data_IF_483682485134
#
_entry.id   IF_483682485134
#
_cell.length_a   1.000
_cell.length_b   1.000
_cell.length_c   1.000
_cell.angle_alpha   90.00
_cell.angle_beta   90.00
_cell.angle_gamma   90.00
#
_symmetry.space_group_name_H-M   'P 1'
#
loop_
_entity.id
_entity.type
_entity.pdbx_description
1 polymer ?
#
# COMPACT_ATOMS: atom_id res chain seq x y z
N UNK A 1 -25.81 46.07 5.17
CA UNK A 1 -26.35 45.11 4.39
C UNK A 1 -27.79 44.78 4.98
N UNK A 2 -28.75 43.66 3.49
CA UNK A 2 -29.54 43.40 4.22
C UNK A 2 -29.39 41.77 4.45
N UNK A 3 -30.28 41.15 5.46
CA UNK A 3 -30.10 40.09 6.54
C UNK A 3 -29.87 38.96 5.40
N UNK A 4 -29.88 38.68 4.38
CA UNK A 4 -29.69 38.09 3.21
C UNK A 4 -27.79 38.02 2.67
N UNK A 5 -27.11 39.20 2.35
CA UNK A 5 -26.12 39.06 2.43
C UNK A 5 -25.31 39.30 3.45
N UNK A 6 -25.07 39.00 4.87
CA UNK A 6 -24.49 38.84 5.64
C UNK A 6 -24.37 37.11 6.23
N UNK A 7 -25.30 36.25 5.45
CA UNK A 7 -25.61 35.06 5.99
C UNK A 7 -25.03 34.10 4.74
N UNK A 8 -24.18 34.48 3.74
CA UNK A 8 -23.57 33.94 2.81
C UNK A 8 -22.02 33.95 3.47
N UNK A 9 -22.03 35.40 3.77
CA UNK A 9 -20.25 35.66 4.33
C UNK A 9 -20.29 34.61 5.86
N UNK A 10 -21.09 34.18 6.66
CA UNK A 10 -21.49 33.49 7.95
C UNK A 10 -21.04 32.09 7.10
N UNK A 11 -21.30 31.26 5.85
CA UNK A 11 -21.11 29.96 5.58
C UNK A 11 -20.02 29.41 5.52
N UNK A 12 -19.47 30.30 4.33
CA UNK A 12 -18.13 29.59 3.71
C UNK A 12 -16.36 29.99 4.27
N UNK A 13 -16.64 31.20 4.54
CA UNK A 13 -15.50 31.93 4.83
C UNK A 13 -15.00 30.69 6.12
N UNK A 14 -15.23 30.21 7.32
CA UNK A 14 -15.22 29.60 8.18
C UNK A 14 -14.20 28.02 7.47
N UNK A 15 -14.83 27.04 7.14
CA UNK A 15 -14.60 25.90 6.40
C UNK A 15 -13.28 26.25 5.17
N UNK A 16 -12.66 27.59 4.87
CA UNK A 16 -11.74 28.00 4.39
C UNK A 16 -10.50 28.46 5.26
N UNK A 17 -10.58 29.02 6.65
CA UNK A 17 -9.59 28.87 7.40
C UNK A 17 -9.57 27.34 8.29
N UNK A 18 -10.56 26.48 8.01
CA UNK A 18 -10.60 25.95 8.92
C UNK A 18 -10.63 24.19 7.87
N UNK A 19 -9.37 23.97 7.35
CA UNK A 19 -8.85 22.42 7.31
C UNK A 19 -7.35 22.52 7.45
N UNK A 20 -6.86 23.03 8.38
CA UNK A 20 -5.14 22.22 8.44
C UNK A 20 -5.44 21.12 8.79
N UNK A 21 -5.09 20.03 8.03
CA UNK A 21 -4.49 19.32 8.25
C UNK A 21 -2.75 19.28 7.43
N UNK A 22 -2.38 20.19 7.69
CA UNK A 22 -0.70 20.75 7.65
C UNK A 22 -0.14 21.41 8.21
N UNK A 23 -0.86 20.95 9.84
CA UNK A 23 -0.09 21.89 10.47
C UNK A 23 0.00 21.87 11.96
N UNK A 24 0.11 19.99 12.06
CA UNK A 24 0.88 19.80 12.94
C UNK A 24 1.71 18.50 13.09
N UNK A 25 2.44 18.67 12.03
CA UNK A 25 3.31 17.03 11.59
C UNK A 25 4.86 17.95 11.08
N UNK A 26 5.02 18.89 10.73
CA UNK A 26 5.65 19.96 9.97
C UNK A 26 6.22 20.48 11.43
N UNK A 27 7.97 19.54 11.88
CA UNK A 27 8.06 19.51 13.67
C UNK A 27 8.77 20.91 13.24
N UNK A 28 8.87 20.84 14.72
CA UNK A 28 9.57 21.98 15.63
C UNK A 28 11.01 21.57 15.32
N UNK A 29 10.94 20.69 14.44
CA UNK A 29 13.00 20.26 13.96
C UNK A 29 12.92 20.60 12.93
N UNK A 30 12.22 21.04 12.08
CA UNK A 30 12.62 21.73 10.53
C UNK A 30 13.20 23.22 10.16
N UNK A 31 13.62 23.96 11.54
CA UNK A 31 14.38 24.60 11.41
C UNK A 31 16.02 24.43 11.29
N UNK A 32 16.62 24.70 10.92
CA UNK A 32 18.48 24.90 10.73
C UNK A 32 18.73 25.56 11.63
N UNK A 33 19.44 25.50 12.38
CA UNK A 33 19.84 26.26 13.85
C UNK A 33 20.81 27.69 13.06
N UNK A 34 21.71 27.12 11.58
CA UNK A 34 21.60 28.14 10.54
C UNK A 34 21.49 29.39 10.45
N UNK A 35 20.22 29.17 10.40
CA UNK A 35 19.52 30.42 9.59
C UNK A 35 18.49 30.91 10.56
N UNK A 36 18.83 31.86 11.43
CA UNK A 36 18.19 32.61 12.31
C UNK A 36 16.84 33.53 12.13
N UNK A 37 17.01 34.23 11.32
CA UNK A 37 16.26 34.85 10.20
C UNK A 37 15.08 35.14 9.26
N UNK A 38 15.05 33.38 9.15
CA UNK A 38 13.79 33.07 8.10
C UNK A 38 12.93 33.64 8.16
N UNK A 39 12.00 33.61 9.35
CA UNK A 39 11.00 33.83 9.93
C UNK A 39 10.83 34.91 9.46
N UNK A 40 11.63 35.98 9.83
CA UNK A 40 11.02 37.45 9.79
C UNK A 40 10.75 37.97 8.05
N UNK A 41 11.86 37.42 7.54
CA UNK A 41 12.11 37.27 6.04
C UNK A 41 10.71 36.96 4.81
N UNK A 42 10.57 35.66 5.51
CA UNK A 42 8.68 35.45 4.76
C UNK A 42 7.67 36.41 5.28
N UNK A 43 7.70 36.53 6.86
CA UNK A 43 6.62 37.36 7.53
C UNK A 43 6.75 38.43 6.41
N UNK A 44 7.82 39.25 6.41
CA UNK A 44 7.74 40.72 5.83
C UNK A 44 7.32 40.69 4.44
N UNK A 45 7.62 39.68 3.81
CA UNK A 45 7.53 39.65 2.56
C UNK A 45 5.98 39.56 2.28
N UNK A 46 5.10 38.43 2.91
CA UNK A 46 3.65 37.84 2.88
C UNK A 46 3.03 39.31 3.32
N UNK A 47 3.34 40.06 4.76
CA UNK A 47 2.70 41.04 5.22
C UNK A 47 2.76 42.38 4.04
N UNK A 48 3.81 42.33 3.20
CA UNK A 48 3.80 43.59 2.37
C UNK A 48 2.42 43.33 0.94
N UNK A 49 2.72 41.80 0.81
CA UNK A 49 2.15 41.88 -0.08
C UNK A 49 0.89 41.76 -0.26
N UNK A 50 0.21 40.45 1.17
CA UNK A 50 -1.18 41.31 1.56
C UNK A 50 -1.56 42.21 1.31
N UNK A 51 -1.45 43.48 1.93
CA UNK A 51 -1.48 44.45 2.16
C UNK A 51 -1.29 45.64 0.92
N UNK A 52 -0.81 45.18 -0.30
CA UNK A 52 -1.07 45.66 -1.38
C UNK A 52 -1.87 44.96 -2.36
N UNK A 53 -2.17 43.43 -2.08
CA UNK A 53 -3.62 42.71 -2.80
C UNK A 53 -4.49 43.26 -2.13
N UNK A 54 -4.99 43.44 -0.56
CA UNK A 54 -6.12 44.02 0.31
C UNK A 54 -6.22 45.08 1.30
N UNK A 55 -6.28 46.08 0.04
CA UNK A 55 -6.70 47.62 0.47
C UNK A 55 -7.79 47.70 1.47
N UNK A 56 -8.78 46.81 1.76
CA UNK A 56 -10.02 46.77 2.68
C UNK A 56 -10.21 45.83 2.94
N UNK A 57 -11.05 45.53 3.64
CA UNK A 57 -12.18 43.96 4.63
C UNK A 57 -12.97 43.88 3.58
N UNK A 58 -13.92 44.55 2.73
CA UNK A 58 -14.66 44.18 1.36
C UNK A 58 -13.43 43.64 0.41
N UNK A 59 -12.75 43.80 0.32
CA UNK A 59 -11.80 43.71 -0.98
C UNK A 59 -11.60 41.75 -0.62
N UNK A 60 -11.40 41.58 0.85
CA UNK A 60 -10.85 40.53 1.15
C UNK A 60 -12.15 39.18 0.88
N UNK A 61 -13.23 39.29 1.32
CA UNK A 61 -14.60 39.13 1.76
C UNK A 61 -14.93 38.70 0.20
N UNK A 62 -15.17 40.06 -1.20
CA UNK A 62 -15.00 39.34 -2.04
C UNK A 62 -13.83 38.49 -2.84
N UNK A 63 -12.81 38.71 -2.88
CA UNK A 63 -12.01 37.29 -3.23
C UNK A 63 -12.49 36.14 -2.49
N UNK A 64 -12.93 35.90 -1.50
CA UNK A 64 -13.29 34.73 -0.87
C UNK A 64 -14.34 34.08 -1.40
N UNK A 65 -15.31 34.97 -1.85
CA UNK A 65 -16.06 34.79 -2.14
C UNK A 65 -16.32 34.29 -3.92
N UNK A 66 -15.50 35.40 -4.37
CA UNK A 66 -15.67 34.90 -6.04
C UNK A 66 -14.57 33.52 -6.29
N UNK A 67 -13.76 33.02 -5.05
CA UNK A 67 -12.84 31.80 -5.13
C UNK A 67 -13.20 30.78 -5.22
N UNK A 68 -14.52 30.80 -3.53
CA UNK A 68 -15.57 29.85 -3.35
C UNK A 68 -16.57 29.36 -4.64
N UNK A 69 -17.17 30.45 -5.46
CA UNK A 69 -18.34 30.17 -6.52
C UNK A 69 -17.37 29.75 -7.59
N UNK A 70 -16.21 30.09 -7.83
CA UNK A 70 -15.67 29.41 -9.22
C UNK A 70 -14.94 28.24 -8.66
N UNK A 71 -15.21 27.41 -7.34
CA UNK A 71 -14.33 25.70 -7.19
C UNK A 71 -12.77 25.98 -7.01
N UNK A 72 -12.43 27.54 -7.26
CA UNK A 72 -10.51 27.39 -6.78
C UNK A 72 -10.21 27.11 -5.69
N UNK A 73 -9.43 26.22 -5.12
CA UNK A 73 -8.75 26.69 -3.92
C UNK A 73 -8.05 28.16 -3.92
N UNK A 74 -8.67 28.94 -2.77
CA UNK A 74 -8.29 30.04 -2.31
C UNK A 74 -6.87 30.12 -2.25
N UNK A 75 -6.18 29.26 -1.93
CA UNK A 75 -4.50 29.00 -2.16
C UNK A 75 -4.19 28.80 -3.00
N UNK A 76 -4.33 28.28 -3.94
CA UNK A 76 -3.87 28.22 -5.71
C UNK A 76 -4.34 29.97 -6.12
N UNK A 77 -5.11 30.34 -6.34
CA UNK A 77 -5.60 32.23 -6.10
C UNK A 77 -5.17 33.19 -5.64
N UNK A 78 -4.26 32.49 -4.76
CA UNK A 78 -3.22 33.57 -4.01
C UNK A 78 -1.59 33.19 -4.71
N UNK A 79 -1.92 32.20 -5.67
CA UNK A 79 -0.46 32.19 -6.72
C UNK A 79 0.10 33.28 -6.96
N UNK A 80 -0.75 34.63 -7.49
CA UNK A 80 0.09 35.96 -7.40
C UNK A 80 0.66 36.45 -6.53
N UNK A 81 1.06 35.76 -5.40
CA UNK A 81 1.99 36.18 -4.51
C UNK A 81 3.31 36.14 -4.28
N UNK A 82 3.52 35.27 -6.03
CA UNK A 82 5.27 35.16 -6.42
C UNK A 82 6.41 34.96 -5.07
N UNK A 83 5.97 33.90 -4.09
CA UNK A 83 6.14 34.18 -2.57
C UNK A 83 7.40 33.56 -2.88
N UNK A 84 7.56 31.98 -3.23
CA UNK A 84 8.27 30.87 -2.89
C UNK A 84 9.67 31.21 -4.13
N UNK A 85 9.76 31.41 -5.06
CA UNK A 85 11.02 32.17 -5.72
C UNK A 85 11.77 33.01 -5.20
N UNK A 86 11.00 34.38 -5.09
CA UNK A 86 11.58 35.63 -4.45
C UNK A 86 12.05 35.16 -2.82
N UNK A 87 10.92 34.69 -2.14
CA UNK A 87 11.57 34.18 -0.89
C UNK A 87 12.57 33.49 -0.53
N UNK A 88 12.82 32.31 -1.63
CA UNK A 88 13.62 31.59 -1.70
C UNK A 88 15.32 32.13 -1.92
N UNK A 89 14.87 33.06 -3.04
CA UNK A 89 15.96 34.17 -3.26
C UNK A 89 16.22 35.06 -2.37
N UNK A 90 15.34 35.52 -1.42
CA UNK A 90 15.91 36.71 -0.68
C UNK A 90 16.07 35.96 0.91
N UNK A 91 15.91 34.53 1.16
CA UNK A 91 16.50 33.80 2.41
C UNK A 91 18.02 32.93 2.11
N UNK A 92 17.86 32.38 0.60
CA UNK A 92 19.74 31.88 -0.04
C UNK A 92 20.28 33.24 -0.15
N UNK A 93 20.09 34.71 0.03
CA UNK A 93 21.02 35.86 0.37
C UNK A 93 21.49 36.01 1.71
N UNK A 94 20.85 35.40 2.48
CA UNK A 94 21.34 35.68 3.52
C UNK A 94 22.68 34.21 4.11
N UNK A 95 23.78 35.01 5.14
CA UNK A 95 24.65 34.69 5.11
C UNK A 95 23.96 33.06 6.36
N UNK A 96 24.63 31.65 6.10
CA UNK A 96 24.24 30.80 6.39
C UNK A 96 23.10 29.89 5.92
N UNK A 97 22.61 30.70 5.50
CA UNK A 97 21.05 30.39 4.79
C UNK A 97 20.88 29.72 3.24
N UNK A 98 22.13 29.82 2.69
CA UNK A 98 22.03 29.57 1.32
C UNK A 98 22.07 28.00 1.24
N UNK A 99 21.07 27.43 0.32
CA UNK A 99 20.71 25.73 0.42
C UNK A 99 19.83 25.55 1.66
N UNK A 100 19.75 26.03 2.57
CA UNK A 100 19.43 25.35 4.06
C UNK A 100 18.14 25.84 4.44
N UNK A 101 17.30 25.80 3.49
CA UNK A 101 15.92 26.10 3.43
C UNK A 101 15.08 26.12 2.26
N UNK A 102 14.38 24.80 2.06
CA UNK A 102 13.78 24.34 1.12
C UNK A 102 12.12 25.46 0.68
N UNK A 103 12.37 25.34 -0.45
CA UNK A 103 10.89 25.79 -0.95
C UNK A 103 9.66 25.70 -0.32
N UNK A 104 9.56 24.22 0.24
CA UNK A 104 8.22 23.57 0.77
C UNK A 104 8.09 24.47 2.37
N UNK A 105 9.57 24.37 2.64
CA UNK A 105 9.19 25.44 4.48
C UNK A 105 8.98 26.46 3.82
N UNK A 106 9.66 27.49 3.48
CA UNK A 106 8.84 28.66 2.90
C UNK A 106 7.58 29.01 2.59
N UNK A 107 7.58 27.99 2.03
CA UNK A 107 6.03 27.84 1.05
C UNK A 107 4.67 27.65 2.64
N UNK A 108 5.17 26.51 3.53
CA UNK A 108 4.20 26.24 4.59
C UNK A 108 4.38 27.52 5.78
N UNK A 109 5.84 28.15 5.88
CA UNK A 109 5.86 29.76 6.58
C UNK A 109 5.07 30.64 5.91
N UNK A 110 4.64 30.77 4.65
CA UNK A 110 3.82 31.96 4.12
C UNK A 110 2.39 31.99 4.40
N UNK A 111 2.66 30.19 4.48
CA UNK A 111 0.49 29.95 4.44
C UNK A 111 0.48 30.21 6.17
N UNK A 112 1.15 29.87 6.62
CA UNK A 112 0.99 30.21 8.51
C UNK A 112 0.39 31.60 8.51
N UNK A 113 1.34 32.75 8.08
CA UNK A 113 1.50 34.06 7.73
C UNK A 113 0.47 34.85 7.17
N UNK A 114 -0.43 34.21 6.36
CA UNK A 114 -1.49 34.27 5.64
C UNK A 114 -2.30 33.72 6.60
N UNK A 115 -2.53 32.98 7.16
CA UNK A 115 -3.94 32.74 8.14
C UNK A 115 -3.97 33.72 9.01
N UNK A 116 -2.37 33.77 9.89
CA UNK A 116 -2.52 35.16 10.90
C UNK A 116 -2.93 36.49 10.50
N UNK A 117 -2.76 36.73 9.08
CA UNK A 117 -2.71 38.22 9.00
C UNK A 117 -4.46 38.62 8.21
N UNK A 118 -5.18 37.26 7.97
CA UNK A 118 -6.14 37.34 7.18
C UNK A 118 -7.61 37.10 9.35
N UNK A 119 -6.96 36.65 10.21
CA UNK A 119 -7.68 36.49 11.48
C UNK A 119 -7.38 37.62 12.14
N UNK A 120 -6.17 38.41 11.84
CA UNK A 120 -6.29 39.66 12.50
C UNK A 120 -6.58 41.28 11.61
N UNK A 121 -6.91 41.06 10.36
CA UNK A 121 -8.02 41.55 9.61
C UNK A 121 -9.33 41.77 9.45
N UNK A 122 -10.03 40.77 9.95
CA UNK A 122 -11.42 40.21 9.50
C UNK A 122 -12.23 40.32 11.04
N UNK A 123 -11.66 40.76 12.33
CA UNK A 123 -12.07 41.01 13.74
C UNK A 123 -12.93 42.51 13.44
N UNK A 124 -13.04 43.23 12.90
CA UNK A 124 -13.84 44.30 12.58
C UNK A 124 -15.14 44.64 12.14
N UNK A 125 -15.62 43.39 12.10
CA UNK A 125 -16.62 42.55 11.38
C UNK A 125 -17.84 42.47 12.34
N UNK A 126 -17.73 42.22 13.93
CA UNK A 126 -18.79 41.88 14.89
C UNK A 126 -19.48 43.31 15.88
N UNK A 127 -19.36 43.89 14.60
CA UNK A 127 -20.49 45.56 14.92
C UNK A 127 -21.65 45.41 14.39
N UNK A 128 -21.99 44.39 14.32
CA UNK A 128 -24.06 44.33 14.71
C UNK A 128 -24.77 43.30 15.07
N UNK A 129 -24.95 43.69 15.82
CA UNK A 129 -25.96 43.33 17.24
C UNK A 129 -27.56 43.20 16.80
N UNK A 130 -28.34 41.85 16.44
CA UNK A 130 -29.37 41.77 16.93
C UNK A 130 -30.04 40.11 16.00
N UNK A 131 -30.40 39.86 17.35
CA UNK A 131 -31.47 38.62 17.90
C UNK A 131 -31.19 37.15 16.79
N UNK A 132 -29.77 37.30 16.23
CA UNK A 132 -29.88 35.92 15.71
C UNK A 132 -29.52 34.98 16.29
N UNK A 133 -28.81 35.20 17.25
CA UNK A 133 -28.06 34.08 18.61
C UNK A 133 -28.98 32.54 19.00
N UNK A 134 -30.01 32.60 19.18
CA UNK A 134 -30.74 31.65 19.54
C UNK A 134 -30.89 30.83 18.61
N UNK A 135 -31.35 31.36 17.42
CA UNK A 135 -31.28 29.77 16.49
C UNK A 135 -30.03 29.29 15.73
N UNK A 136 -29.42 29.80 15.74
CA UNK A 136 -27.83 29.78 15.76
C UNK A 136 -26.98 28.77 16.64
N UNK A 137 -26.97 28.44 17.97
CA UNK A 137 -27.48 27.67 18.81
C UNK A 137 -27.63 26.16 18.44
N UNK A 138 -28.96 26.27 18.00
CA UNK A 138 -29.28 24.76 17.37
C UNK A 138 -29.06 24.52 16.37
N UNK A 139 -28.50 25.27 15.34
CA UNK A 139 -28.39 25.24 13.88
C UNK A 139 -26.43 24.79 13.77
N UNK A 140 -25.89 25.25 15.11
CA UNK A 140 -24.25 24.68 15.16
C UNK A 140 -24.46 23.47 16.02
N UNK A 141 -25.19 22.99 16.85
CA UNK A 141 -25.42 21.57 17.81
C UNK A 141 -25.80 21.05 16.40
N UNK A 142 -26.43 21.24 15.51
CA UNK A 142 -27.10 20.12 14.76
C UNK A 142 -26.32 19.73 13.62
N UNK A 143 -25.25 20.60 13.60
CA UNK A 143 -23.93 20.65 11.94
C UNK A 143 -22.50 20.24 13.32
N UNK A 144 -22.28 20.22 13.93
CA UNK A 144 -21.07 19.91 14.32
C UNK A 144 -21.69 18.22 15.30
N UNK A 145 -22.76 18.29 15.80
CA UNK A 145 -22.54 16.47 16.37
C UNK A 145 -22.40 15.34 15.04
N UNK A 146 -22.82 15.92 13.34
CA UNK A 146 -22.69 14.97 12.27
C UNK A 146 -21.16 15.10 11.98
N UNK A 147 -20.34 16.25 12.59
CA UNK A 147 -18.86 16.42 12.23
C UNK A 147 -18.02 15.74 13.06
N UNK A 148 -18.47 15.57 14.21
CA UNK A 148 -17.45 15.04 15.44
C UNK A 148 -17.49 13.68 14.92
N UNK A 149 -18.58 12.93 14.78
CA UNK A 149 -18.67 11.49 14.24
C UNK A 149 -17.94 11.60 12.69
N UNK A 150 -17.51 12.09 12.11
CA UNK A 150 -16.52 11.93 10.70
C UNK A 150 -15.23 12.67 11.29
N UNK A 151 -14.91 12.46 12.81
CA UNK A 151 -13.43 12.54 12.95
C UNK A 151 -12.61 11.15 12.36
N UNK A 152 -11.36 11.27 11.52
CA UNK A 152 -11.14 10.18 10.96
C UNK A 152 -10.56 9.45 12.26
N UNK A 153 -10.96 8.63 12.53
CA UNK A 153 -10.09 7.52 13.63
C UNK A 153 -8.79 7.46 12.91
N UNK A 154 -7.86 7.72 13.66
CA UNK A 154 -5.97 7.60 12.99
C UNK A 154 -6.36 6.40 12.72
N UNK A 155 -6.43 6.16 11.40
CA UNK A 155 -5.85 4.65 11.06
C UNK A 155 -4.15 5.20 11.03
N UNK A 156 -3.49 4.07 12.00
CA UNK A 156 -2.06 4.02 11.56
C UNK A 156 -1.50 3.53 10.19
N UNK A 157 -1.62 4.79 9.56
CA UNK A 157 -0.80 4.38 7.98
C UNK A 157 0.16 3.48 8.01
N UNK A 158 0.29 2.15 7.34
CA UNK A 158 1.54 1.45 7.09
C UNK A 158 2.79 2.64 6.69
N UNK A 159 3.81 1.80 7.34
CA UNK A 159 4.87 2.51 7.38
C UNK A 159 5.96 2.05 7.46
N UNK A 160 7.33 2.34 6.59
CA UNK A 160 8.69 1.61 7.03
C UNK A 160 9.45 1.93 8.52
N UNK A 161 10.25 1.49 8.57
CA UNK A 161 10.17 1.50 10.37
C UNK A 161 9.38 1.49 11.67
N UNK A 162 8.13 1.24 10.98
CA UNK A 162 6.77 0.96 12.33
C UNK A 162 7.43 0.96 13.64
N UNK A 163 8.38 -0.43 13.73
CA UNK A 163 9.05 -0.90 14.96
C UNK A 163 9.54 -0.27 15.37
N UNK A 164 10.60 0.72 15.10
CA UNK A 164 11.98 1.03 15.24
C UNK A 164 12.29 1.91 17.04
N UNK A 165 11.20 2.11 17.37
CA UNK A 165 10.92 2.79 18.86
C UNK A 165 10.19 1.57 19.72
N UNK A 166 9.85 0.30 19.45
CA UNK A 166 9.00 -0.41 19.62
C UNK A 166 9.81 -2.13 19.89
N UNK A 167 10.47 -2.41 18.73
CA UNK A 167 10.66 -3.39 19.24
C UNK A 167 12.27 -2.99 17.67
N UNK A 168 13.02 -2.19 17.78
CA UNK A 168 13.80 -2.41 17.05
C UNK A 168 14.88 -2.95 16.22
N UNK A 169 14.91 -4.36 16.24
CA UNK A 169 15.35 -5.12 16.08
C UNK A 169 14.83 -6.32 14.99
N UNK A 170 13.53 -6.06 15.07
CA UNK A 170 12.21 -6.80 14.35
C UNK A 170 12.84 -7.58 13.20
N UNK A 171 13.64 -6.81 12.35
CA UNK A 171 13.95 -7.34 10.94
C UNK A 171 14.94 -8.31 11.02
N UNK A 172 15.61 -7.72 11.76
CA UNK A 172 16.90 -8.87 12.07
C UNK A 172 16.39 -9.79 12.51
N UNK A 173 15.66 -10.10 13.67
CA UNK A 173 15.43 -11.36 14.23
C UNK A 173 14.23 -11.88 13.34
N UNK A 174 13.56 -11.55 12.71
CA UNK A 174 12.70 -12.13 11.84
C UNK A 174 13.34 -12.71 10.57
N UNK A 175 14.76 -11.80 10.24
CA UNK A 175 15.54 -12.48 8.61
C UNK A 175 16.35 -13.17 9.01
N UNK A 176 16.49 -13.69 10.27
CA UNK A 176 17.43 -14.64 11.33
C UNK A 176 16.68 -16.07 10.99
N UNK A 177 15.57 -15.68 12.01
CA UNK A 177 14.59 -16.96 11.85
C UNK A 177 14.34 -17.59 9.79
N UNK A 178 14.18 -16.75 9.39
CA UNK A 178 14.04 -17.34 8.14
C UNK A 178 14.95 -17.21 7.20
N UNK A 179 15.88 -16.74 7.69
CA UNK A 179 16.91 -17.99 6.94
C UNK A 179 17.43 -18.65 7.58
N UNK A 180 17.27 -19.15 8.89
CA UNK A 180 17.60 -20.75 9.46
C UNK A 180 16.67 -21.37 9.10
N UNK A 181 15.36 -21.26 8.72
CA UNK A 181 14.38 -21.80 7.86
C UNK A 181 14.39 -22.13 6.39
N UNK A 182 14.74 -21.23 5.72
CA UNK A 182 15.50 -21.83 4.35
C UNK A 182 16.51 -22.22 4.02
N UNK A 183 17.58 -22.67 4.97
CA UNK A 183 18.77 -23.39 4.88
C UNK A 183 17.93 -24.88 4.90
N UNK A 184 16.81 -24.94 5.95
CA UNK A 184 16.51 -26.24 6.03
C UNK A 184 15.89 -27.09 4.52
N UNK A 185 15.10 -26.14 3.99
CA UNK A 185 14.81 -26.80 2.60
C UNK A 185 14.18 -25.21 1.68
N UNK A 186 14.82 -25.39 0.56
CA UNK A 186 14.21 -24.21 -0.53
C UNK A 186 12.50 -23.90 -0.41
N UNK A 187 11.94 -25.25 -0.22
CA UNK A 187 10.46 -25.06 -0.11
C UNK A 187 9.85 -23.53 0.74
N UNK A 188 10.71 -23.42 1.78
CA UNK A 188 10.55 -22.32 2.52
C UNK A 188 10.20 -21.12 1.90
N UNK A 189 11.03 -20.81 0.84
CA UNK A 189 10.64 -19.28 -0.16
C UNK A 189 9.61 -19.56 -1.16
N UNK A 190 9.19 -20.54 -2.34
CA UNK A 190 7.72 -20.45 -2.29
C UNK A 190 7.03 -20.64 -1.77
N UNK A 191 6.83 -21.52 -0.28
CA UNK A 191 5.60 -21.62 0.41
C UNK A 191 5.50 -19.91 1.50
N UNK A 192 6.30 -19.72 1.39
CA UNK A 192 5.87 -18.53 2.25
C UNK A 192 6.03 -17.50 1.10
N UNK A 193 6.09 -17.05 -0.18
CA UNK A 193 5.73 -16.20 -0.81
C UNK A 193 4.15 -16.52 -1.08
N UNK A 194 3.77 -17.44 -1.85
CA UNK A 194 2.34 -18.17 -1.51
C UNK A 194 1.75 -17.77 -0.52
N UNK A 195 2.42 -18.27 0.52
CA UNK A 195 1.22 -17.71 1.80
C UNK A 195 0.42 -16.68 2.29
N UNK A 196 1.86 -15.70 1.60
CA UNK A 196 1.51 -14.09 1.60
C UNK A 196 0.16 -13.64 1.01
N UNK A 197 0.67 -14.12 -1.02
CA UNK A 197 -0.37 -13.73 -1.68
C UNK A 197 -1.92 -14.06 -1.20
N UNK A 198 -1.90 -15.46 -0.61
CA UNK A 198 -3.32 -15.95 -0.68
C UNK A 198 -3.82 -14.95 1.04
N UNK A 199 -3.40 -14.46 1.90
CA UNK A 199 -3.71 -13.67 2.64
C UNK A 199 -4.18 -12.60 2.80
N UNK A 200 -3.46 -11.98 1.64
CA UNK A 200 -4.05 -10.74 1.17
C UNK A 200 -4.99 -10.77 0.41
N UNK A 201 -5.42 -11.43 -0.32
CA UNK A 201 -6.48 -11.68 -1.40
C UNK A 201 -7.49 -12.40 -0.15
N UNK A 202 -7.42 -12.87 0.80
CA UNK A 202 -9.03 -13.70 1.65
C UNK A 202 -8.90 -12.39 2.45
N UNK A 203 -9.82 -11.67 2.78
CA UNK A 203 -9.82 -10.92 3.78
C UNK A 203 -9.11 -9.65 4.07
N UNK A 204 -7.65 -9.62 3.27
CA UNK A 204 -7.13 -8.62 3.35
C UNK A 204 -5.50 -9.20 4.52
N UNK A 205 -4.64 -8.58 4.08
CA UNK A 205 -3.44 -9.01 4.73
C UNK A 205 -3.29 -8.82 5.94
N UNK A 206 -3.92 -9.80 6.79
CA UNK A 206 -4.32 -10.00 8.31
C UNK A 206 -3.93 -11.29 8.65
N UNK A 207 -3.16 -12.14 8.61
CA UNK A 207 -2.52 -13.28 8.77
C UNK A 207 -3.58 -14.42 9.05
N UNK A 208 -4.91 -13.96 8.93
CA UNK A 208 -6.05 -14.90 8.49
C UNK A 208 -6.31 -16.52 8.26
N UNK A 209 -5.18 -16.37 7.47
CA UNK A 209 -4.57 -17.59 6.61
C UNK A 209 -3.52 -18.79 7.83
N UNK A 210 -3.41 -18.00 8.76
CA UNK A 210 -2.54 -18.96 9.67
C UNK A 210 -3.40 -19.48 10.95
N UNK A 211 -4.72 -18.80 11.24
CA UNK A 211 -5.75 -19.56 12.05
C UNK A 211 -5.93 -20.54 11.49
N UNK A 212 -5.62 -21.46 12.51
CA UNK A 212 -6.02 -23.07 12.70
C UNK A 212 -7.52 -23.18 13.32
N UNK A 213 -7.69 -24.29 12.75
CA UNK A 213 -9.51 -25.08 13.23
C UNK A 213 -9.31 -26.15 13.39
N UNK A 214 -9.32 -27.22 14.43
CA UNK A 214 -9.36 -28.28 14.92
C UNK A 214 -10.59 -29.12 13.96
N UNK A 215 -11.56 -28.45 13.85
CA UNK A 215 -13.13 -29.28 12.53
C UNK A 215 -12.66 -28.88 11.78
N UNK A 216 -11.41 -28.66 11.23
CA UNK A 216 -11.22 -28.32 10.00
C UNK A 216 -12.11 -26.94 9.09
N UNK A 217 -12.24 -26.27 9.91
CA UNK A 217 -13.76 -24.80 9.62
C UNK A 217 -12.47 -23.99 8.61
N UNK A 218 -11.19 -23.66 8.82
CA UNK A 218 -10.34 -22.41 8.85
C UNK A 218 -10.02 -22.47 7.36
N UNK A 219 -9.48 -21.14 6.90
CA UNK A 219 -9.21 -20.58 5.39
C UNK A 219 -8.03 -21.69 5.01
N UNK A 220 -6.69 -22.67 6.08
CA UNK A 220 -6.11 -23.39 5.51
C UNK A 220 -6.58 -24.51 5.06
N UNK A 221 -7.63 -24.91 5.76
CA UNK A 221 -8.42 -26.32 5.48
C UNK A 221 -9.08 -26.06 3.91
N UNK A 222 -9.53 -24.98 3.08
CA UNK A 222 -10.21 -25.00 1.86
C UNK A 222 -9.57 -25.68 0.60
N UNK A 223 -10.47 -26.21 -0.32
CA UNK A 223 -9.84 -26.96 -1.12
C UNK A 223 -8.42 -26.21 -2.34
N UNK A 224 -8.75 -24.95 -2.02
CA UNK A 224 -7.64 -23.87 -2.83
C UNK A 224 -6.72 -23.73 -1.86
N UNK A 225 -5.94 -23.92 -0.73
CA UNK A 225 -5.19 -23.61 0.15
C UNK A 225 -4.81 -25.25 1.16
N UNK A 226 -5.31 -26.14 0.75
CA UNK A 226 -5.18 -27.53 1.38
C UNK A 226 -3.48 -27.30 0.52
N UNK A 227 -3.21 -27.15 -0.18
CA UNK A 227 -2.06 -27.06 -1.18
C UNK A 227 -0.84 -26.00 -1.03
N UNK A 228 -1.18 -25.06 0.39
CA UNK A 228 0.01 -24.30 0.89
C UNK A 228 0.73 -25.25 1.78
N UNK A 229 2.46 -25.04 1.40
CA UNK A 229 3.03 -25.95 2.08
C UNK A 229 3.51 -25.50 3.64
N UNK A 230 3.19 -26.56 4.65
CA UNK A 230 3.62 -26.67 5.92
C UNK A 230 4.66 -25.14 6.29
N UNK A 231 5.67 -25.86 5.00
CA UNK A 231 7.29 -24.98 5.90
C UNK A 231 6.82 -23.07 5.56
N UNK A 232 5.48 -22.52 4.55
CA UNK A 232 5.30 -21.19 5.28
C UNK A 232 4.94 -20.77 6.11
N UNK A 233 3.85 -22.00 7.10
CA UNK A 233 3.58 -21.61 8.16
C UNK A 233 4.55 -21.90 9.37
N UNK A 234 5.01 -22.19 9.25
CA UNK A 234 6.66 -22.86 9.70
C UNK A 234 7.57 -21.28 10.06
N UNK A 235 7.60 -20.73 8.43
CA UNK A 235 8.17 -19.70 8.87
C UNK A 235 8.12 -18.93 9.61
N UNK A 236 6.53 -18.21 9.77
CA UNK A 236 5.93 -17.43 10.31
C UNK A 236 6.12 -17.51 11.50
N UNK A 237 5.60 -18.79 12.03
CA UNK A 237 5.63 -19.27 13.75
C UNK A 237 6.85 -19.62 14.51
N UNK A 238 8.23 -19.57 13.69
CA UNK A 238 9.60 -19.84 13.98
C UNK A 238 9.69 -18.67 14.31
N UNK A 239 9.39 -17.38 13.20
CA UNK A 239 10.11 -16.00 13.29
C UNK A 239 9.20 -15.17 14.62
N UNK A 240 8.10 -15.56 14.55
CA UNK A 240 6.74 -15.23 16.05
C UNK A 240 7.66 -15.78 17.12
N UNK A 241 7.84 -16.91 17.19
CA UNK A 241 8.78 -17.48 18.59
C UNK A 241 10.19 -16.79 18.58
N UNK A 242 10.95 -16.37 17.69
CA UNK A 242 11.52 -16.07 17.65
C UNK A 242 11.66 -14.36 17.96
N UNK A 243 10.88 -13.59 17.55
CA UNK A 243 10.63 -12.41 18.06
C UNK A 243 10.18 -12.15 19.60
N UNK A 244 8.98 -12.91 19.72
CA UNK A 244 8.43 -12.84 20.97
C UNK A 244 9.50 -13.18 22.26
N UNK A 245 10.96 -13.79 21.85
CA UNK A 245 12.06 -14.67 23.06
C UNK A 245 12.73 -13.14 23.35
N UNK A 246 12.43 -11.90 22.05
CA UNK A 246 13.20 -10.78 22.98
C UNK A 246 12.56 -9.87 23.60
N UNK A 247 12.91 -9.89 24.70
CA UNK A 247 11.53 -8.84 26.11
C UNK A 247 11.33 -7.75 25.45
N UNK A 248 12.15 -6.58 24.82
CA UNK A 248 11.68 -6.10 24.07
C UNK A 248 10.47 -5.55 23.30
N UNK A 249 10.02 -7.04 22.41
CA UNK A 249 9.69 -7.21 21.31
C UNK A 249 8.20 -8.18 21.58
N UNK A 250 8.25 -8.85 22.37
CA UNK A 250 7.48 -9.81 22.98
C UNK A 250 5.92 -9.31 22.80
N UNK A 251 4.76 -10.08 22.51
CA UNK A 251 3.43 -9.49 21.67
C UNK A 251 3.52 -7.87 21.44
N UNK A 252 4.70 -7.63 20.94
CA UNK A 252 4.03 -6.32 20.13
C UNK A 252 4.22 -6.48 18.78
N UNK A 253 4.34 -7.14 17.98
CA UNK A 253 4.71 -7.78 16.81
C UNK A 253 3.40 -8.47 15.98
N UNK A 254 2.72 -7.87 15.42
CA UNK A 254 1.82 -8.71 14.67
C UNK A 254 2.08 -10.04 13.87
N UNK A 255 1.57 -11.23 13.42
CA UNK A 255 1.63 -12.03 12.55
C UNK A 255 1.96 -11.79 11.26
N UNK A 256 0.97 -11.17 10.98
CA UNK A 256 0.40 -10.09 9.41
C UNK A 256 2.01 -9.32 9.12
N UNK A 257 2.54 -8.87 9.80
CA UNK A 257 3.83 -7.91 9.64
C UNK A 257 4.92 -9.14 9.66
N UNK A 258 4.94 -10.17 10.23
CA UNK A 258 6.38 -10.89 10.55
C UNK A 258 5.88 -11.57 9.49
N UNK A 259 4.66 -12.11 8.83
CA UNK A 259 4.74 -12.79 7.36
C UNK A 259 4.86 -11.95 6.16
N UNK A 260 4.74 -10.57 5.98
CA UNK A 260 5.25 -9.41 5.09
C UNK A 260 7.01 -9.76 5.15
N UNK A 261 7.09 -9.10 6.38
CA UNK A 261 8.52 -9.56 6.76
C UNK A 261 9.62 -10.54 5.62
N UNK A 262 8.96 -11.51 6.48
CA UNK A 262 9.38 -13.24 6.00
C UNK A 262 9.31 -13.09 4.43
N UNK A 263 8.13 -12.61 3.98
CA UNK A 263 8.05 -12.80 2.14
C UNK A 263 9.30 -11.90 1.47
N UNK A 264 9.48 -11.45 1.86
CA UNK A 264 10.77 -9.87 1.46
C UNK A 264 11.82 -11.09 1.76
N UNK A 265 12.24 -11.36 2.89
CA UNK A 265 13.66 -12.19 3.13
C UNK A 265 13.73 -13.01 2.47
N UNK A 266 12.42 -14.18 2.47
CA UNK A 266 12.71 -15.20 0.99
C UNK A 266 12.71 -14.68 -0.35
N UNK A 267 12.25 -13.64 -0.81
CA UNK A 267 12.40 -13.93 -1.97
C UNK A 267 14.19 -12.91 -2.22
N UNK A 268 14.46 -12.36 -1.28
CA UNK A 268 16.14 -11.89 -0.91
C UNK A 268 16.69 -13.48 -1.00
N UNK A 269 16.29 -13.89 -0.89
CA UNK A 269 17.65 -15.61 -0.47
C UNK A 269 17.63 -15.87 -1.59
N UNK A 270 16.24 -15.92 -2.09
CA UNK A 270 16.18 -16.62 -3.60
C UNK A 270 16.82 -16.21 -4.56
N UNK A 271 17.45 -14.79 -4.80
CA UNK A 271 18.60 -13.98 -5.13
C UNK A 271 17.31 -13.12 -6.48
N UNK A 272 16.04 -12.72 -5.46
CA UNK A 272 15.25 -11.87 -6.20
C UNK A 272 15.62 -10.20 -5.18
N UNK A 273 15.03 -9.23 -5.57
CA UNK A 273 14.81 -7.71 -4.97
C UNK A 273 15.10 -7.82 -3.20
N UNK A 274 15.77 -6.74 -2.57
CA UNK A 274 14.98 -6.62 -0.97
C UNK A 274 14.99 -5.30 -1.17
N UNK A 275 13.95 -5.25 -0.23
CA UNK A 275 13.11 -3.86 -0.49
C UNK A 275 12.38 -3.64 1.17
N UNK A 276 12.17 -2.57 1.26
CA UNK A 276 11.34 -1.74 2.74
C UNK A 276 10.56 -2.20 2.79
N UNK A 277 10.09 -3.51 4.09
CA UNK A 277 8.20 -3.20 3.94
C UNK A 277 8.26 -2.52 4.71
N UNK A 278 6.64 -2.45 4.42
CA UNK A 278 5.82 -1.11 5.38
C UNK A 278 5.13 -2.03 6.42
N UNK A 279 4.99 -1.70 7.07
CA UNK A 279 4.73 -2.46 8.17
C UNK A 279 3.37 -1.39 9.36
N UNK A 280 3.00 -2.22 10.52
CA UNK A 280 2.02 -1.72 11.19
C UNK A 280 0.63 -2.31 10.64
N UNK A 281 0.35 -3.46 10.36
CA UNK A 281 -0.94 -4.77 9.89
C UNK A 281 -1.41 -4.92 11.84
N UNK A 282 -2.34 -5.29 11.86
CA UNK A 282 -2.87 -6.08 12.66
C UNK A 282 -3.55 -7.48 12.39
N UNK A 283 -3.01 -8.21 13.51
CA UNK A 283 -3.93 -9.69 12.85
C UNK A 283 -5.56 -9.49 13.02
N UNK A 284 -6.41 -10.14 12.18
CA UNK A 284 -7.56 -10.46 11.84
C UNK A 284 -8.02 -11.70 12.99
N UNK A 285 -9.26 -12.10 13.19
CA UNK A 285 -9.99 -12.45 13.99
C UNK A 285 -11.00 -13.50 13.40
N UNK A 286 -10.95 -13.79 11.94
CA UNK A 286 -12.19 -14.63 11.23
C UNK A 286 -11.46 -15.23 10.44
N UNK A 287 -11.01 -16.47 10.67
CA UNK A 287 -10.87 -17.59 9.55
C UNK A 287 -11.79 -18.56 9.14
N UNK A 288 -12.39 -18.57 8.20
CA UNK A 288 -13.55 -19.61 7.65
C UNK A 288 -12.83 -19.48 6.06
N UNK A 289 -13.58 -21.83 5.90
CA UNK A 289 -13.86 -21.76 4.32
C UNK A 289 -14.34 -20.93 3.48
N UNK A 290 -15.33 -20.59 4.08
CA UNK A 290 -16.22 -20.02 3.61
C UNK A 290 -15.75 -18.61 3.14
N UNK A 291 -14.31 -17.77 3.81
CA UNK A 291 -13.97 -16.64 3.38
C UNK A 291 -13.08 -16.98 2.17
N UNK A 292 -12.60 -18.04 2.01
CA UNK A 292 -11.64 -18.46 0.41
C UNK A 292 -12.63 -18.41 -0.44
N UNK A 293 -13.71 -19.05 -0.89
CA UNK A 293 -14.14 -19.11 -1.83
C UNK A 293 -14.83 -17.70 -2.80
N UNK A 294 -14.21 -18.30 -3.81
CA UNK A 294 -13.44 -17.51 -5.39
C UNK A 294 -13.08 -15.96 -4.74
N UNK A 295 -12.54 -16.08 -4.28
CA UNK A 295 -11.25 -15.15 -3.65
C UNK A 295 -10.52 -15.45 -4.85
N UNK A 296 -9.82 -16.57 -4.73
CA UNK A 296 -8.37 -16.91 -5.15
C UNK A 296 -8.41 -16.97 -6.85
N UNK A 297 -7.60 -16.69 -7.92
CA UNK A 297 -7.05 -16.59 -8.96
C UNK A 297 -7.15 -18.23 -9.26
N UNK A 298 -7.96 -19.11 -10.30
CA UNK A 298 -7.38 -20.09 -10.68
C UNK A 298 -6.80 -20.78 -11.90
N UNK A 299 -5.85 -21.50 -11.71
CA UNK A 299 -4.92 -21.36 -12.63
C UNK A 299 -5.17 -21.78 -14.43
N UNK A 300 -5.96 -22.14 -14.36
CA UNK A 300 -7.19 -21.84 -15.74
C UNK A 300 -7.59 -20.86 -16.29
N UNK A 301 -7.31 -19.68 -15.59
CA UNK A 301 -7.66 -18.19 -15.95
C UNK A 301 -7.38 -17.53 -16.82
N UNK A 302 -8.00 -16.75 -17.52
CA UNK A 302 -7.47 -16.03 -18.72
C UNK A 302 -7.15 -14.17 -18.23
N UNK A 303 -6.78 -13.69 -19.10
CA UNK A 303 -6.06 -12.13 -18.53
C UNK A 303 -7.38 -11.23 -17.75
N UNK A 304 -8.88 -11.57 -18.77
CA UNK A 304 -9.85 -10.65 -18.60
C UNK A 304 -10.09 -10.91 -17.28
N UNK A 305 -10.26 -12.35 -16.32
CA UNK A 305 -10.62 -13.19 -14.84
C UNK A 305 -9.41 -12.35 -14.01
N UNK A 306 -7.95 -12.83 -14.57
CA UNK A 306 -7.21 -12.03 -13.94
C UNK A 306 -6.88 -10.94 -13.55
N UNK A 307 -6.87 -9.46 -14.50
CA UNK A 307 -7.49 -8.50 -14.06
C UNK A 307 -8.40 -7.83 -12.93
N UNK A 308 -9.90 -8.85 -13.65
CA UNK A 308 -10.77 -8.53 -12.80
C UNK A 308 -10.97 -8.71 -11.18
N UNK A 309 -9.98 -10.04 -11.00
CA UNK A 309 -10.20 -9.96 -9.92
C UNK A 309 -9.15 -9.27 -8.95
N UNK A 310 -7.62 -9.07 -9.26
CA UNK A 310 -7.07 -7.89 -8.74
C UNK A 310 -7.09 -6.77 -8.82
N UNK A 311 -7.80 -6.12 -9.97
CA UNK A 311 -8.40 -4.92 -9.73
C UNK A 311 -9.35 -4.59 -8.62
N UNK A 312 -10.27 -5.97 -8.05
CA UNK A 312 -11.48 -5.70 -6.87
C UNK A 312 -10.13 -5.51 -5.83
N UNK A 313 -9.26 -5.75 -5.87
CA UNK A 313 -7.89 -5.67 -4.63
C UNK A 313 -7.31 -4.06 -5.14
N UNK A 314 -7.49 -3.65 -5.84
CA UNK A 314 -6.68 -2.16 -6.38
C UNK A 314 -5.10 -2.88 -7.06
N UNK A 315 -5.81 -3.48 -7.80
CA UNK A 315 -3.87 -4.17 -8.43
C UNK A 315 -4.35 -3.96 -9.62
N UNK A 316 -3.34 -3.40 -10.69
CA UNK A 316 -3.40 -2.87 -11.95
C UNK A 316 -2.98 -4.38 -13.02
N UNK A 317 -2.91 -3.92 -14.35
CA UNK A 317 -2.46 -5.46 -15.09
C UNK A 317 -0.81 -5.59 -14.87
N UNK A 318 -0.16 -4.21 -14.94
CA UNK A 318 1.05 -4.38 -14.42
C UNK A 318 1.41 -4.95 -13.18
N UNK A 319 0.88 -5.04 -12.38
CA UNK A 319 0.96 -5.82 -11.03
C UNK A 319 0.67 -6.81 -11.30
N UNK A 320 -0.62 -7.41 -11.92
CA UNK A 320 -0.87 -8.94 -12.01
C UNK A 320 0.54 -9.74 -13.04
N UNK A 321 0.94 -8.98 -14.21
CA UNK A 321 2.15 -9.45 -14.59
C UNK A 321 3.56 -9.56 -14.06
N UNK A 322 3.94 -8.75 -12.74
CA UNK A 322 4.67 -8.46 -12.00
C UNK A 322 4.61 -9.68 -10.76
N UNK A 323 3.43 -9.77 -10.26
CA UNK A 323 3.25 -10.91 -9.00
C UNK A 323 3.41 -12.37 -9.96
N UNK A 324 2.65 -12.31 -11.18
CA UNK A 324 2.98 -13.55 -11.64
C UNK A 324 4.04 -14.00 -11.94
N UNK A 325 4.91 -13.10 -12.00
CA UNK A 325 6.53 -13.69 -11.99
C UNK A 325 6.94 -14.01 -10.87
N UNK A 326 6.20 -14.12 -9.29
CA UNK A 326 6.97 -15.18 -8.28
C UNK A 326 6.37 -16.63 -8.68
N UNK A 327 5.95 -17.41 -9.91
CA UNK A 327 6.38 -18.53 -10.33
C UNK A 327 7.46 -18.85 -10.87
N UNK A 328 8.68 -17.95 -10.68
CA UNK A 328 9.61 -18.26 -11.48
C UNK A 328 10.40 -19.49 -9.76
N UNK A 329 9.79 -19.12 -9.08
CA UNK A 329 10.38 -20.17 -7.99
C UNK A 329 8.95 -21.35 -7.74
N UNK A 330 9.24 -22.24 -6.89
CA UNK A 330 8.68 -23.48 -6.61
C UNK A 330 7.60 -24.13 -7.53
N UNK A 331 7.06 -25.29 -7.37
CA UNK A 331 6.29 -26.20 -7.52
C UNK A 331 4.81 -26.33 -7.35
N UNK A 332 4.21 -27.25 -8.75
CA UNK A 332 2.68 -27.16 -8.90
C UNK A 332 2.37 -28.73 -8.95
N UNK A 333 1.06 -28.75 -8.06
CA UNK A 333 1.04 -30.32 -8.51
C UNK A 333 0.04 -30.32 -10.23
N UNK A 334 0.53 -31.57 -10.30
CA UNK A 334 0.04 -32.04 -11.79
C UNK A 334 -1.61 -31.80 -12.06
N UNK A 335 -2.28 -32.19 -11.20
CA UNK A 335 -3.72 -31.64 -11.33
C UNK A 335 -4.19 -30.13 -11.70
N UNK A 336 -3.26 -28.97 -11.55
CA UNK A 336 -3.23 -27.97 -11.55
C UNK A 336 -3.22 -27.45 -13.15
N UNK A 337 -2.23 -28.31 -14.28
CA UNK A 337 -2.55 -28.05 -15.17
C UNK A 337 -2.48 -29.33 -16.64
N UNK A 338 -2.92 -30.59 -15.70
CA UNK A 338 -3.14 -31.42 -16.50
C UNK A 338 -4.36 -31.37 -17.83
N UNK A 339 -5.20 -30.68 -17.45
CA UNK A 339 -5.98 -29.90 -18.18
C UNK A 339 -5.27 -29.73 -19.53
N UNK A 340 -4.34 -28.77 -19.79
CA UNK A 340 -3.77 -28.45 -20.78
C UNK A 340 -2.73 -29.25 -21.70
N UNK A 341 -2.65 -30.30 -21.14
CA UNK A 341 -1.61 -31.58 -21.80
C UNK A 341 -2.56 -32.27 -21.94
N UNK A 342 -3.57 -32.86 -21.50
CA UNK A 342 -4.62 -34.30 -21.92
C UNK A 342 -5.66 -33.71 -22.73
N UNK A 343 -6.92 -32.94 -22.34
CA UNK A 343 -7.78 -32.66 -22.31
C UNK A 343 -8.01 -30.98 -23.02
N UNK A 344 -7.28 -30.35 -22.99
CA UNK A 344 -7.26 -29.09 -23.57
C UNK A 344 -8.78 -28.80 -24.13
N UNK A 345 -9.53 -29.02 -25.24
CA UNK A 345 -10.59 -28.81 -25.87
C UNK A 345 -10.77 -29.92 -26.97
N UNK A 346 -11.99 -29.18 -27.66
CA UNK A 346 -12.48 -30.77 -28.59
C UNK A 346 -11.94 -30.83 -29.20
N UNK A 347 -11.24 -31.81 -30.18
CA UNK A 347 -10.07 -31.71 -31.12
C UNK A 347 -8.85 -30.95 -30.67
N UNK A 348 -8.34 -30.24 -29.49
CA UNK A 348 -6.93 -30.28 -29.39
C UNK A 348 -6.89 -31.14 -28.05
N UNK A 349 -5.54 -32.24 -27.78
CA UNK A 349 -5.83 -32.36 -26.80
C UNK A 349 -4.60 -32.01 -25.70
N UNK A 350 -3.62 -31.27 -26.67
CA UNK A 350 -3.00 -30.19 -25.62
C UNK A 350 -3.03 -28.99 -26.08
N UNK A 351 -2.83 -27.97 -25.29
CA UNK A 351 -2.79 -26.29 -25.42
C UNK A 351 -2.05 -25.93 -26.68
N UNK A 352 -2.73 -25.29 -27.46
CA UNK A 352 -1.75 -25.17 -28.83
C UNK A 352 -0.71 -24.10 -28.35
N UNK A 353 -1.16 -23.28 -27.13
CA UNK A 353 -0.42 -22.14 -26.83
C UNK A 353 1.01 -22.53 -26.05
N UNK A 354 0.81 -24.05 -25.62
CA UNK A 354 2.26 -24.56 -25.33
C UNK A 354 3.22 -25.15 -26.33
N UNK A 355 4.53 -24.93 -25.43
CA UNK A 355 5.47 -25.50 -26.84
C UNK A 355 5.56 -26.96 -26.40
N UNK A 356 5.58 -27.72 -27.95
CA UNK A 356 5.40 -28.90 -28.12
C UNK A 356 6.34 -29.89 -27.20
N UNK A 357 7.90 -29.46 -27.24
CA UNK A 357 8.85 -30.55 -26.84
C UNK A 357 8.27 -30.26 -25.00
N UNK A 358 7.58 -28.83 -24.37
CA UNK A 358 8.08 -28.76 -23.06
C UNK A 358 6.49 -29.48 -22.55
N UNK A 359 5.29 -29.51 -23.60
CA UNK A 359 3.92 -30.45 -23.42
C UNK A 359 4.62 -31.96 -23.53
N UNK A 360 5.32 -32.40 -24.21
CA UNK A 360 6.18 -33.88 -23.50
C UNK A 360 6.64 -34.11 -22.74
N UNK A 361 7.96 -33.07 -22.47
CA UNK A 361 8.13 -33.19 -20.72
C UNK A 361 7.73 -33.55 -19.33
N UNK A 362 6.11 -32.26 -19.65
CA UNK A 362 5.51 -32.51 -18.81
C UNK A 362 4.61 -33.83 -18.84
N UNK A 363 4.29 -33.65 -20.14
CA UNK A 363 3.25 -35.97 -19.68
C UNK A 363 4.50 -36.82 -19.17
N UNK A 364 5.78 -36.87 -19.15
CA UNK A 364 6.57 -37.85 -18.54
C UNK A 364 6.48 -37.32 -17.09
N UNK A 365 6.79 -36.40 -16.82
CA UNK A 365 6.77 -36.01 -15.32
C UNK A 365 5.30 -36.24 -15.00
N UNK A 366 4.21 -35.62 -15.79
CA UNK A 366 2.48 -35.77 -14.80
C UNK A 366 2.43 -37.08 -15.97
N UNK A 367 2.67 -38.30 -15.69
CA UNK A 367 1.24 -39.39 -16.62
C UNK A 367 -0.22 -39.32 -16.21
N UNK A 368 -0.75 -39.69 -17.03
CA UNK A 368 -2.06 -40.35 -16.36
C UNK A 368 -2.14 -40.98 -15.22
N UNK A 369 -3.17 -40.62 -14.07
CA UNK A 369 -2.91 -41.17 -12.93
C UNK A 369 -2.02 -41.22 -11.98
N UNK A 370 -0.67 -40.20 -12.27
CA UNK A 370 0.34 -39.74 -11.32
C UNK A 370 -0.29 -40.04 -10.46
N UNK A 371 0.68 -40.21 -8.90
CA UNK A 371 0.30 -39.90 -7.44
C UNK A 371 -0.52 -38.48 -7.58
N UNK A 372 -0.93 -38.23 -6.76
CA UNK A 372 -1.39 -36.75 -6.50
C UNK A 372 -0.55 -35.61 -5.91
N UNK A 373 0.37 -36.02 -5.16
CA UNK A 373 1.44 -35.98 -4.41
C UNK A 373 2.56 -35.07 -5.35
N UNK A 374 2.67 -36.02 -5.97
CA UNK A 374 3.60 -35.28 -7.39
C UNK A 374 3.89 -33.98 -7.47
N UNK A 375 4.47 -33.06 -7.52
CA UNK A 375 4.98 -31.53 -7.82
C UNK A 375 5.49 -31.17 -8.63
N UNK A 376 5.90 -30.58 -9.83
CA UNK A 376 6.87 -29.80 -10.11
C UNK A 376 7.33 -28.83 -10.41
N UNK A 377 8.05 -28.56 -10.84
CA UNK A 377 8.97 -27.29 -10.92
C UNK A 377 8.20 -26.46 -12.16
N UNK A 378 7.73 -25.37 -11.16
CA UNK A 378 6.87 -23.88 -12.20
C UNK A 378 7.80 -23.32 -12.96
N UNK A 379 8.62 -23.06 -12.68
CA UNK A 379 10.09 -22.31 -14.14
C UNK A 379 10.84 -23.78 -14.19
N UNK A 380 10.76 -24.40 -15.26
CA UNK A 380 11.92 -25.49 -16.05
C UNK A 380 13.43 -24.40 -16.02
N UNK A 381 13.48 -23.61 -15.90
CA UNK A 381 15.06 -22.97 -16.52
C UNK A 381 15.96 -22.70 -15.03
N UNK A 382 15.03 -22.82 -14.21
CA UNK A 382 15.91 -21.40 -12.96
C UNK A 382 14.89 -21.96 -12.02
N UNK A 383 14.29 -23.24 -11.79
CA UNK A 383 13.62 -23.60 -10.25
C UNK A 383 13.91 -23.04 -8.57
N UNK A 384 14.93 -22.85 -8.22
CA UNK A 384 15.31 -22.25 -7.50
C UNK A 384 15.82 -20.85 -7.68
N UNK A 385 15.51 -19.97 -8.50
CA UNK A 385 15.93 -18.50 -8.43
C UNK A 385 15.26 -17.32 -8.29
N UNK A 386 14.78 -16.34 -7.96
CA UNK A 386 13.64 -15.27 -8.40
C UNK A 386 14.30 -14.86 -9.48
N UNK A 387 14.60 -14.86 -10.24
CA UNK A 387 14.45 -14.01 -11.34
C UNK A 387 13.47 -13.83 -12.49
N UNK A 388 13.50 -13.47 -14.37
CA UNK A 388 13.02 -12.99 -15.04
C UNK A 388 12.62 -14.39 -16.11
N UNK A 389 13.52 -15.56 -15.71
CA UNK A 389 13.25 -16.42 -16.36
C UNK A 389 12.32 -16.94 -16.79
N UNK A 390 10.70 -16.86 -15.67
CA UNK A 390 9.51 -16.63 -15.82
C UNK A 390 9.02 -16.39 -16.94
N UNK A 391 9.45 -15.33 -17.53
CA UNK A 391 8.92 -14.20 -18.64
C UNK A 391 9.76 -15.00 -20.15
N UNK A 392 10.92 -15.21 -19.82
CA UNK A 392 11.43 -15.54 -21.11
C UNK A 392 11.17 -16.76 -21.55
N UNK A 393 10.41 -17.72 -20.02
CA UNK A 393 9.87 -18.84 -20.19
C UNK A 393 8.41 -18.88 -21.09
N UNK A 394 7.57 -17.98 -20.92
CA UNK A 394 6.29 -17.92 -21.82
C UNK A 394 6.41 -17.17 -22.87
N UNK A 395 7.64 -16.60 -22.91
CA UNK A 395 8.03 -16.18 -24.84
C UNK A 395 8.01 -17.45 -25.73
N UNK A 396 8.55 -18.39 -24.81
CA UNK A 396 9.04 -19.69 -25.51
C UNK A 396 7.92 -20.69 -25.49
N UNK A 397 6.35 -20.02 -25.11
CA UNK A 397 5.11 -21.32 -24.71
C UNK A 397 5.48 -22.35 -23.76
N UNK A 398 6.23 -21.74 -22.74
CA UNK A 398 6.69 -22.56 -21.54
C UNK A 398 5.99 -22.09 -19.79
N UNK A 399 4.88 -21.15 -20.32
CA UNK A 399 3.94 -20.85 -18.95
C UNK A 399 3.53 -22.11 -18.52
N UNK A 400 3.50 -22.80 -17.26
CA UNK A 400 2.89 -24.05 -16.89
C UNK A 400 1.32 -23.97 -16.62
N UNK A 401 0.78 -22.74 -15.98
CA UNK A 401 -0.36 -22.47 -16.14
C UNK A 401 -1.16 -22.03 -17.49
N UNK A 402 -2.38 -22.27 -17.24
CA UNK A 402 -3.39 -21.38 -18.50
C UNK A 402 -3.15 -19.64 -17.89
N UNK A 403 -3.67 -19.43 -16.88
CA UNK A 403 -3.25 -17.96 -16.56
C UNK A 403 -1.79 -17.19 -16.49
N UNK A 404 -0.64 -18.00 -16.73
CA UNK A 404 0.67 -17.88 -17.00
C UNK A 404 0.74 -17.56 -18.41
N UNK A 405 0.29 -18.28 -19.10
CA UNK A 405 0.39 -18.37 -21.07
C UNK A 405 -0.19 -17.57 -21.03
N UNK A 406 -1.33 -17.04 -20.58
CA UNK A 406 -2.25 -16.03 -21.22
C UNK A 406 -2.14 -14.54 -21.12
N UNK A 407 -0.84 -14.12 -20.17
CA UNK A 407 -0.25 -12.91 -20.09
C UNK A 407 0.82 -13.09 -21.19
N UNK A 408 1.30 -13.70 -22.26
CA UNK A 408 1.42 -13.27 -23.40
C UNK A 408 1.22 -13.37 -24.55
N UNK A 409 0.18 -14.39 -24.21
CA UNK A 409 -0.63 -14.49 -25.72
C UNK A 409 -1.54 -13.62 -26.14
N UNK A 410 -1.95 -12.77 -24.77
CA UNK A 410 -2.93 -11.58 -24.96
C UNK A 410 -2.16 -10.56 -25.31
N UNK A 411 -2.16 -9.87 -26.70
CA UNK A 411 -1.75 -8.81 -27.47
C UNK A 411 -1.39 -7.29 -25.96
N UNK A 412 -2.38 -7.37 -25.25
CA UNK A 412 -2.72 -6.19 -24.22
C UNK A 412 -1.48 -6.33 -23.13
N UNK A 413 -1.20 -7.62 -22.41
CA UNK A 413 -0.09 -7.66 -21.75
C UNK A 413 1.20 -7.99 -22.13
N UNK A 414 1.38 -8.39 -23.35
CA UNK A 414 2.80 -9.08 -23.98
C UNK A 414 3.87 -7.72 -23.84
N UNK A 415 3.70 -6.97 -24.36
CA UNK A 415 4.61 -5.61 -24.30
C UNK A 415 5.54 -5.71 -22.60
N UNK A 416 4.46 -5.85 -21.64
CA UNK A 416 5.27 -5.75 -20.27
C UNK A 416 5.85 -6.99 -20.21
N UNK A 417 5.23 -8.28 -20.84
CA UNK A 417 5.79 -9.73 -20.17
C UNK A 417 7.43 -9.49 -21.11
N UNK A 418 7.35 -9.12 -22.17
CA UNK A 418 8.86 -8.70 -23.57
C UNK A 418 9.84 -7.74 -22.67
N UNK A 419 9.22 -6.78 -22.01
CA UNK A 419 9.60 -5.60 -21.45
C UNK A 419 10.87 -6.53 -20.20
N UNK A 420 10.23 -7.50 -19.30
CA UNK A 420 10.44 -8.14 -18.40
C UNK A 420 11.35 -9.63 -18.67
N UNK A 421 11.43 -10.02 -19.55
CA UNK A 421 11.89 -10.46 -20.05
C UNK A 421 13.44 -10.06 -20.14
N UNK A 422 13.08 -8.99 -20.90
CA UNK A 422 14.35 -8.33 -21.75
C UNK A 422 15.43 -7.93 -20.75
N UNK A 423 14.84 -7.96 -19.29
CA UNK A 423 15.39 -6.66 -18.50
C UNK A 423 15.15 -6.76 -17.16
N UNK A 424 15.79 -7.62 -15.98
CA UNK A 424 15.49 -8.58 -14.80
C UNK A 424 15.58 -7.02 -14.04
N UNK A 425 15.94 -6.41 -13.59
CA UNK A 425 16.01 -4.88 -12.86
C UNK A 425 14.50 -4.27 -13.47
N UNK A 426 13.61 -4.04 -14.64
CA UNK A 426 12.59 -3.75 -14.75
C UNK A 426 11.52 -4.43 -14.14
N UNK A 427 11.30 -6.19 -14.13
CA UNK A 427 11.27 -7.24 -13.56
C UNK A 427 10.75 -6.49 -12.22
N UNK A 428 12.19 -6.52 -11.69
CA UNK A 428 12.37 -6.51 -9.89
C UNK A 428 11.62 -5.40 -9.33
N UNK A 429 12.00 -4.24 -9.67
CA UNK A 429 11.22 -2.73 -9.67
C UNK A 429 9.54 -2.92 -9.16
N UNK A 430 9.05 -3.44 -10.70
CA UNK A 430 7.75 -3.70 -10.76
C UNK A 430 7.10 -4.70 -9.53
N UNK A 431 7.75 -5.80 -9.26
CA UNK A 431 7.30 -7.01 -8.55
C UNK A 431 7.45 -6.35 -7.13
N UNK A 432 8.74 -4.80 -6.91
CA UNK A 432 8.51 -4.60 -5.21
C UNK A 432 7.20 -3.63 -5.18
N UNK A 433 6.89 -2.73 -6.11
CA UNK A 433 5.99 -2.24 -6.32
C UNK A 433 4.14 -2.83 -6.35
N UNK A 434 4.57 -3.79 -7.16
CA UNK A 434 3.26 -4.76 -6.76
C UNK A 434 2.92 -5.61 -5.37
N UNK A 435 3.70 -5.89 -4.82
CA UNK A 435 4.05 -6.80 -3.47
C UNK A 435 3.72 -5.70 -2.69
N UNK A 436 4.58 -4.34 -2.42
CA UNK A 436 4.08 -3.54 -1.27
C UNK A 436 2.58 -3.39 -1.49
N UNK A 437 1.88 -2.68 -2.73
CA UNK A 437 0.74 -2.37 -2.77
C UNK A 437 -0.41 -3.93 -2.72
N UNK A 438 0.22 -4.96 -2.53
CA UNK A 438 -0.54 -6.33 -2.47
C UNK A 438 -0.62 -6.21 -0.83
N UNK A 439 0.62 -5.83 0.00
CA UNK A 439 0.61 -5.63 1.34
C UNK A 439 -0.28 -4.81 1.99
N UNK A 440 -0.69 -3.89 1.05
CA UNK A 440 -1.66 -2.80 1.70
C UNK A 440 -3.56 -3.33 1.87
N UNK A 441 -3.43 -4.57 0.98
CA UNK A 441 -5.15 -4.88 0.93
C UNK A 441 -5.37 -5.19 2.07
N UNK A 442 -6.89 -4.45 2.40
CA UNK A 442 -7.56 -5.04 3.23
C UNK A 442 -7.02 -5.01 4.98
N UNK A 443 -6.30 -4.68 5.05
CA UNK A 443 -5.36 -4.43 6.26
C UNK A 443 -6.17 -3.67 7.71
N UNK A 444 -5.65 -4.12 8.76
CA UNK A 444 -6.33 -3.76 9.95
C UNK A 444 -6.06 -3.27 10.98
N UNK A 445 -6.40 -2.26 11.24
CA UNK A 445 -6.58 -1.00 12.21
C UNK A 445 -7.02 -0.99 12.81
N UNK A 446 -6.64 -0.29 14.32
CA UNK A 446 -6.86 0.00 15.63
C UNK A 446 -7.78 -1.52 15.70
N UNK A 447 -9.49 -0.98 16.22
CA UNK A 447 -10.14 -1.57 17.00
C UNK A 447 -10.70 -2.97 15.91
N UNK A 448 -10.04 -3.21 14.63
CA UNK A 448 -10.42 -4.47 13.75
C UNK A 448 -9.45 -5.07 13.42
N UNK A 449 -8.17 -5.40 14.40
CA UNK A 449 -7.44 -6.20 14.42
C UNK A 449 -6.94 -6.50 16.10
N UNK A 450 -5.74 -7.34 16.00
CA UNK A 450 -5.24 -7.76 17.40
C UNK A 450 -3.64 -7.62 17.48
N UNK A 451 -2.57 -8.01 18.46
CA UNK A 451 -1.41 -8.49 17.39
C UNK A 451 -1.60 -9.91 18.67
N UNK A 452 -1.44 -11.01 17.96
CA UNK A 452 -1.49 -12.44 18.49
C UNK A 452 -0.21 -13.08 19.07
N UNK A 453 -0.43 -13.60 20.10
CA UNK A 453 0.09 -14.40 20.73
C UNK A 453 0.95 -15.24 20.20
N UNK A 454 -0.11 -16.30 19.88
CA UNK A 454 0.17 -17.64 18.77
C UNK A 454 -0.55 -17.17 17.84
N UNK A 455 0.12 -17.48 16.36
CA UNK A 455 0.23 -17.12 15.23
C UNK A 455 -1.51 -18.01 14.59
N UNK A 456 -1.46 -19.15 15.16
CA UNK A 456 -2.77 -20.02 14.73
C UNK A 456 -3.69 -19.96 15.72
N UNK A 457 -3.90 -19.01 16.97
CA UNK A 457 -5.28 -18.75 17.53
C UNK A 457 -5.34 -17.40 17.74
N UNK A 458 -6.93 -17.14 17.88
CA UNK A 458 -7.44 -15.71 18.61
C UNK A 458 -7.14 -15.44 19.81
N UNK A 459 -6.74 -14.50 20.44
CA UNK A 459 -5.91 -13.87 22.15
C UNK A 459 -7.67 -14.36 22.57
#
# INVERSE_FOLDING_TARGET
MDHFHFIILSLVLPLYIFLPTASAQLGQNCYSNTCPNVESIVRGMVINKFQQKFVNVPAILKFFHDSFVRGRNAWLALDGLDTDTKAKGAVDSEPNCQNQVSCADILAMAARDVVSLFQTTLPNVEATRTTAMEHFHFFVLSLVLPLCIFLPTASAQLRQNYYSNICPNVESIVRGAVTKKFQQTFVTAPATLRLFFHDCFVRGCDASVLIASSSGGAEKDHPDDISLAGDGFDTVIKAKAAVDSDPNCQNKVSCADILAMATRDVVSLAGGPFYAVELGRLDGRISTKASVQRQLPQPSFQLDQLNSMFASHGLTQTDVIALSGAHTIGFSHCSKFTGRIYKFSRGSPIDPTLNPSYARQLRQMCPPNVDPRIAINMDPTTPQTFDNAYFRNLQQGMGLFTSDQSLFTDTRSRDTVNLFAANNTAFQQAFITAITKLGRVGVKTGKQGEIRRDCTVVN
#
